data_IF_353412705652
#
_entry.id   IF_353412705652
#
_cell.length_a   1.000
_cell.length_b   1.000
_cell.length_c   1.000
_cell.angle_alpha   90.00
_cell.angle_beta   90.00
_cell.angle_gamma   90.00
#
_symmetry.space_group_name_H-M   'P 1'
#
loop_
_entity.id
_entity.type
_entity.pdbx_description
1 polymer ?
#
# COMPACT_ATOMS: atom_id res chain seq x y z
N UNK A 1 6.25 13.13 -26.34
CA UNK A 1 7.73 13.44 -25.40
C UNK A 1 7.04 12.95 -24.25
N UNK A 2 7.79 11.64 -23.73
CA UNK A 2 7.36 11.74 -22.37
C UNK A 2 8.70 12.30 -21.38
N UNK A 3 8.78 13.42 -20.60
CA UNK A 3 9.77 13.76 -19.65
C UNK A 3 9.11 13.64 -18.26
N UNK A 4 10.27 12.94 -17.64
CA UNK A 4 10.30 12.45 -15.81
C UNK A 4 11.44 12.98 -15.66
N UNK A 5 11.06 13.40 -14.00
CA UNK A 5 12.01 14.20 -13.51
C UNK A 5 13.55 13.07 -13.10
N UNK A 6 12.89 11.86 -12.93
CA UNK A 6 13.70 10.86 -11.99
C UNK A 6 13.28 9.23 -13.16
N UNK A 7 14.30 8.79 -13.42
CA UNK A 7 13.50 7.14 -13.97
C UNK A 7 13.00 6.14 -12.56
N UNK A 8 12.10 5.60 -13.20
CA UNK A 8 11.56 4.89 -11.94
C UNK A 8 11.29 3.36 -12.62
N UNK A 9 11.40 2.46 -11.51
CA UNK A 9 11.58 0.52 -12.28
C UNK A 9 10.17 0.56 -12.81
N UNK A 10 10.48 0.33 -14.16
CA UNK A 10 9.41 -0.35 -15.45
C UNK A 10 9.49 -1.58 -15.78
N UNK A 11 8.67 -2.46 -15.76
CA UNK A 11 8.41 -3.60 -16.43
C UNK A 11 7.27 -4.23 -17.33
N UNK A 12 7.73 -4.77 -18.21
CA UNK A 12 6.49 -5.42 -19.44
C UNK A 12 6.11 -6.76 -19.39
N UNK A 13 4.92 -7.25 -19.47
CA UNK A 13 4.70 -8.41 -19.55
C UNK A 13 3.14 -8.33 -20.77
N UNK A 14 2.76 -9.94 -20.81
CA UNK A 14 1.48 -10.09 -21.43
C UNK A 14 0.61 -9.93 -20.53
N UNK A 15 -0.34 -8.71 -21.25
CA UNK A 15 -1.75 -8.50 -20.10
C UNK A 15 -2.78 -10.52 -20.31
N UNK A 16 -1.89 -11.56 -20.23
CA UNK A 16 -2.49 -12.68 -20.70
C UNK A 16 -1.90 -13.33 -19.68
N UNK A 17 -2.35 -15.00 -18.95
CA UNK A 17 -1.70 -15.60 -18.05
C UNK A 17 -2.30 -17.06 -18.66
N UNK A 18 -0.80 -17.58 -19.38
CA UNK A 18 -0.66 -18.61 -20.10
C UNK A 18 -1.25 -19.70 -18.91
N UNK A 19 -0.64 -20.03 -18.04
CA UNK A 19 -1.00 -20.66 -17.27
C UNK A 19 -3.04 -20.77 -17.06
N UNK A 20 -3.34 -19.73 -16.97
CA UNK A 20 -4.53 -19.85 -16.70
C UNK A 20 -5.77 -20.24 -17.91
N UNK A 21 -5.00 -20.12 -18.88
CA UNK A 21 -5.31 -20.32 -20.31
C UNK A 21 -5.59 -21.87 -20.39
N UNK A 22 -4.07 -22.59 -20.30
CA UNK A 22 -4.13 -24.26 -20.21
C UNK A 22 -4.83 -24.79 -18.97
N UNK A 23 -5.17 -23.88 -18.03
CA UNK A 23 -6.21 -24.78 -16.92
C UNK A 23 -7.24 -24.54 -17.48
N UNK A 24 -7.75 -23.97 -17.96
CA UNK A 24 -8.81 -23.45 -19.51
C UNK A 24 -8.85 -24.60 -19.85
N UNK A 25 -8.07 -24.86 -20.81
CA UNK A 25 -8.19 -25.99 -21.85
C UNK A 25 -7.92 -27.77 -21.42
N UNK A 26 -7.86 -27.19 -19.78
CA UNK A 26 -8.18 -28.47 -19.01
C UNK A 26 -9.30 -28.87 -18.52
N UNK A 27 -10.19 -27.80 -18.90
CA UNK A 27 -11.64 -28.07 -18.37
C UNK A 27 -11.57 -27.55 -16.63
N UNK A 28 -10.50 -27.19 -16.02
CA UNK A 28 -10.55 -26.76 -14.28
C UNK A 28 -11.75 -25.78 -14.01
N UNK A 29 -12.59 -25.94 -13.47
CA UNK A 29 -13.56 -25.00 -12.78
C UNK A 29 -13.07 -23.63 -12.63
N UNK A 30 -13.49 -22.24 -12.92
CA UNK A 30 -12.56 -20.80 -12.82
C UNK A 30 -12.62 -20.81 -11.37
N UNK A 31 -13.16 -20.99 -10.29
CA UNK A 31 -12.94 -21.18 -8.82
C UNK A 31 -11.63 -21.73 -8.37
N UNK A 32 -11.15 -22.45 -8.76
CA UNK A 32 -10.30 -23.48 -8.89
C UNK A 32 -8.94 -23.11 -9.49
N UNK A 33 -9.15 -22.14 -10.63
CA UNK A 33 -7.78 -21.83 -11.67
C UNK A 33 -7.62 -20.17 -10.48
N UNK A 34 -8.78 -19.41 -10.29
CA UNK A 34 -8.69 -18.21 -9.52
C UNK A 34 -7.62 -18.75 -8.11
N UNK A 35 -7.84 -19.65 -7.69
CA UNK A 35 -7.22 -19.93 -6.16
C UNK A 35 -5.51 -20.37 -6.99
N UNK A 36 -5.31 -21.16 -7.98
CA UNK A 36 -4.38 -21.30 -8.08
C UNK A 36 -3.78 -20.56 -8.80
N UNK A 37 -3.85 -19.58 -9.66
CA UNK A 37 -3.34 -17.74 -10.44
C UNK A 37 -3.18 -17.50 -9.10
N UNK A 38 -4.09 -16.86 -7.72
CA UNK A 38 -3.82 -16.40 -7.06
C UNK A 38 -2.43 -16.91 -6.20
N UNK A 39 -2.59 -18.11 -5.51
CA UNK A 39 -1.24 -18.71 -5.26
C UNK A 39 -0.40 -18.33 -5.70
N UNK A 40 -0.06 -18.73 -7.34
CA UNK A 40 1.12 -18.64 -7.96
C UNK A 40 1.62 -17.15 -7.92
N UNK A 41 0.80 -16.36 -8.12
CA UNK A 41 1.20 -14.57 -8.10
C UNK A 41 1.71 -14.34 -6.55
N UNK A 42 1.23 -14.48 -5.67
CA UNK A 42 1.56 -14.73 -3.90
C UNK A 42 2.96 -14.80 -4.06
N UNK A 43 3.62 -16.70 -4.93
CA UNK A 43 4.41 -16.98 -4.82
C UNK A 43 5.62 -16.13 -5.46
N UNK A 44 5.05 -15.76 -6.50
CA UNK A 44 6.10 -15.07 -6.92
C UNK A 44 6.84 -13.71 -6.76
N UNK A 45 5.64 -12.90 -6.11
CA UNK A 45 5.52 -11.71 -5.33
C UNK A 45 6.79 -11.77 -4.20
N UNK A 46 6.39 -13.28 -3.26
CA UNK A 46 7.35 -13.71 -1.98
C UNK A 46 8.32 -13.51 -2.71
N UNK A 47 9.42 -14.85 -3.78
CA UNK A 47 10.36 -15.42 -4.57
C UNK A 47 10.96 -13.96 -4.68
N UNK A 48 10.48 -13.19 -5.50
CA UNK A 48 11.11 -11.55 -5.72
C UNK A 48 11.15 -10.45 -4.94
N UNK A 49 10.05 -10.81 -3.76
CA UNK A 49 10.97 -10.13 -2.49
C UNK A 49 12.13 -10.60 -1.89
N UNK A 50 11.69 -11.81 -1.47
CA UNK A 50 13.10 -12.48 -0.59
C UNK A 50 14.67 -12.39 -1.75
N UNK A 51 14.19 -12.18 -3.16
CA UNK A 51 15.85 -11.95 -3.86
C UNK A 51 16.38 -10.47 -3.59
N UNK A 52 14.93 -9.52 -3.63
CA UNK A 52 15.18 -8.52 -3.76
C UNK A 52 16.45 -7.82 -1.95
N UNK A 53 15.59 -8.91 -0.57
CA UNK A 53 16.35 -8.80 0.54
C UNK A 53 17.68 -9.48 -0.21
N UNK A 54 18.13 -9.78 -0.36
CA UNK A 54 18.78 -10.87 -0.52
C UNK A 54 20.39 -9.88 -1.10
N UNK A 55 20.21 -10.00 -2.24
CA UNK A 55 21.12 -9.11 -3.53
C UNK A 55 20.20 -7.62 -4.30
N UNK A 56 20.01 -6.43 -3.37
CA UNK A 56 19.14 -5.60 -4.50
C UNK A 56 19.72 -5.39 -5.44
N UNK A 57 20.55 -5.35 -5.41
CA UNK A 57 21.71 -4.82 -6.61
C UNK A 57 21.96 -5.59 -7.59
N UNK A 58 21.71 -6.62 -7.29
CA UNK A 58 21.47 -7.96 -9.09
C UNK A 58 20.44 -7.56 -9.54
N UNK A 59 19.22 -7.75 -8.32
CA UNK A 59 17.77 -7.65 -9.15
C UNK A 59 17.78 -6.28 -10.04
N UNK A 60 18.19 -5.67 -9.23
CA UNK A 60 18.24 -3.94 -9.80
C UNK A 60 18.96 -4.10 -11.12
N UNK A 61 20.11 -4.67 -11.45
CA UNK A 61 20.79 -5.05 -12.86
C UNK A 61 19.84 -6.03 -13.50
N UNK A 62 19.59 -7.55 -13.34
CA UNK A 62 18.36 -8.26 -13.90
C UNK A 62 17.62 -7.48 -14.86
N UNK A 63 16.85 -6.30 -13.76
CA UNK A 63 15.47 -5.58 -14.14
C UNK A 63 15.75 -4.71 -15.35
N UNK A 64 16.89 -4.08 -15.00
CA UNK A 64 17.39 -3.10 -16.32
C UNK A 64 17.61 -4.16 -17.81
N UNK A 65 18.76 -4.82 -17.30
CA UNK A 65 19.05 -5.85 -18.35
C UNK A 65 17.57 -6.16 -19.30
N UNK A 66 16.90 -6.74 -18.49
CA UNK A 66 15.35 -7.04 -19.09
C UNK A 66 14.99 -6.16 -19.83
N UNK A 67 15.21 -4.89 -19.78
CA UNK A 67 14.90 -3.79 -20.81
C UNK A 67 15.29 -3.77 -21.71
N UNK A 68 16.57 -4.06 -22.16
CA UNK A 68 17.35 -4.16 -23.27
C UNK A 68 17.10 -4.07 -24.31
N UNK A 69 16.35 -5.39 -24.45
CA UNK A 69 15.77 -6.26 -25.76
C UNK A 69 14.36 -5.81 -26.33
N UNK A 70 13.94 -4.82 -25.38
CA UNK A 70 12.36 -4.38 -25.95
C UNK A 70 12.39 -2.66 -26.29
N UNK A 71 13.81 -2.40 -26.36
CA UNK A 71 14.44 -1.29 -26.50
C UNK A 71 14.88 -1.02 -28.01
N UNK A 72 14.59 0.52 -28.05
CA UNK A 72 15.88 0.49 -29.79
C UNK A 72 17.36 0.28 -29.32
N UNK A 73 18.25 -0.32 -30.24
CA UNK A 73 19.94 -0.51 -30.02
C UNK A 73 19.79 0.87 -30.12
N UNK A 74 21.35 0.47 -28.68
CA UNK A 74 21.78 2.49 -28.30
C UNK A 74 20.97 2.85 -27.87
N UNK A 75 19.68 2.56 -26.87
CA UNK A 75 18.90 3.34 -26.61
C UNK A 75 19.42 3.31 -25.32
N UNK A 76 19.47 4.94 -24.92
CA UNK A 76 20.02 5.43 -23.59
C UNK A 76 19.38 4.87 -22.19
N UNK A 77 20.09 4.01 -21.61
CA UNK A 77 19.55 3.20 -20.92
C UNK A 77 19.06 4.49 -19.52
N UNK A 78 20.28 5.36 -19.29
CA UNK A 78 19.55 6.41 -17.97
C UNK A 78 18.23 6.97 -18.12
N UNK A 79 17.43 6.53 -18.86
CA UNK A 79 16.06 6.91 -18.90
C UNK A 79 15.31 5.77 -18.10
N UNK A 80 15.54 4.42 -17.81
CA UNK A 80 15.17 3.27 -17.34
C UNK A 80 15.98 3.01 -15.99
N UNK A 81 16.81 3.84 -15.56
CA UNK A 81 18.24 3.50 -14.58
C UNK A 81 17.76 4.27 -13.54
N UNK A 82 17.12 3.83 -12.50
CA UNK A 82 16.44 4.29 -11.05
C UNK A 82 18.28 4.65 -10.40
N UNK A 83 17.77 5.78 -9.15
CA UNK A 83 18.71 6.06 -8.49
C UNK A 83 18.72 5.17 -6.96
N UNK A 84 17.64 4.75 -6.92
CA UNK A 84 16.97 3.79 -5.92
C UNK A 84 17.16 2.19 -6.14
N UNK A 85 16.93 1.25 -5.07
CA UNK A 85 16.89 0.03 -5.43
C UNK A 85 15.65 -0.33 -5.80
N UNK A 86 15.35 -1.68 -5.82
CA UNK A 86 13.81 -1.82 -5.66
C UNK A 86 13.23 -2.29 -4.71
N UNK A 87 12.06 -1.88 -4.79
CA UNK A 87 11.12 -1.74 -3.67
C UNK A 87 11.50 -0.70 -3.18
N UNK A 88 12.51 0.06 -2.56
CA UNK A 88 12.26 1.56 -2.23
C UNK A 88 11.24 2.36 -2.47
N UNK A 89 10.51 1.98 -3.61
CA UNK A 89 9.83 3.12 -4.44
C UNK A 89 8.57 2.02 -4.93
N UNK A 90 7.58 2.25 -5.63
CA UNK A 90 6.64 1.71 -6.61
C UNK A 90 6.99 0.99 -7.92
N UNK A 91 7.32 -0.86 -8.31
CA UNK A 91 7.51 -0.53 -9.03
C UNK A 91 6.44 -0.73 -10.55
N UNK A 92 6.42 -0.14 -11.55
CA UNK A 92 5.72 0.03 -12.21
C UNK A 92 5.39 -0.99 -13.27
N UNK A 93 4.51 -1.68 -14.16
CA UNK A 93 3.89 -2.34 -14.88
C UNK A 93 3.29 -2.22 -15.90
N UNK A 94 4.23 -2.39 -17.26
CA UNK A 94 3.06 -1.86 -18.55
C UNK A 94 2.62 -2.84 -19.06
N UNK A 95 1.28 -3.11 -19.51
CA UNK A 95 0.45 -4.49 -20.11
C UNK A 95 0.82 -4.52 -21.34
N UNK A 96 1.28 -5.48 -21.87
CA UNK A 96 1.59 -5.97 -23.43
C UNK A 96 3.11 -4.79 -23.72
N UNK A 97 3.23 -4.65 -22.62
CA UNK A 97 5.10 -3.94 -23.35
C UNK A 97 4.38 -2.14 -23.95
N UNK A 98 3.62 -2.22 -24.25
CA UNK A 98 3.10 -0.95 -24.96
C UNK A 98 3.84 0.38 -24.81
N UNK A 99 4.41 0.53 -23.49
CA UNK A 99 5.13 1.81 -23.94
C UNK A 99 6.97 1.56 -24.53
N UNK A 100 7.41 0.55 -24.32
CA UNK A 100 8.51 0.22 -25.24
C UNK A 100 8.13 0.32 -26.58
N UNK A 101 7.06 -0.72 -26.99
CA UNK A 101 6.70 -0.70 -28.00
C UNK A 101 6.74 0.75 -29.17
N UNK A 102 5.80 1.43 -28.52
CA UNK A 102 6.01 2.99 -29.07
C UNK A 102 6.97 3.84 -29.18
N UNK A 103 7.94 3.23 -28.12
CA UNK A 103 9.38 3.63 -28.08
C UNK A 103 10.14 3.35 -29.49
N UNK A 104 9.90 1.67 -29.48
CA UNK A 104 10.58 1.14 -30.79
C UNK A 104 10.38 1.80 -32.11
N UNK A 105 8.66 2.18 -31.91
CA UNK A 105 8.07 2.90 -33.19
C UNK A 105 8.23 3.91 -33.24
N UNK A 106 9.37 4.97 -32.75
CA UNK A 106 9.72 6.42 -32.59
C UNK A 106 8.56 7.49 -32.15
N UNK A 107 6.87 6.45 -31.76
CA UNK A 107 6.13 7.96 -31.18
C UNK A 107 6.18 7.96 -30.09
N UNK A 108 7.45 7.89 -29.44
CA UNK A 108 7.66 8.21 -27.81
C UNK A 108 8.80 8.61 -27.74
N UNK A 109 9.67 9.56 -27.56
CA UNK A 109 10.71 10.02 -27.04
C UNK A 109 10.56 10.05 -25.58
N UNK A 110 11.88 9.69 -25.22
CA UNK A 110 12.02 9.77 -23.21
C UNK A 110 12.70 11.08 -23.29
N UNK A 111 12.54 12.03 -22.22
CA UNK A 111 13.29 12.60 -21.48
C UNK A 111 13.34 12.77 -20.31
N UNK A 112 14.53 12.83 -19.93
CA UNK A 112 15.23 12.48 -18.13
C UNK A 112 15.44 13.98 -17.98
N UNK A 113 14.59 14.91 -16.87
CA UNK A 113 15.10 15.89 -16.92
C UNK A 113 14.26 17.03 -15.75
N UNK A 114 14.44 18.14 -15.23
CA UNK A 114 13.50 19.08 -14.19
C UNK A 114 13.27 19.72 -15.06
N UNK A 115 11.84 20.15 -15.10
CA UNK A 115 11.18 21.42 -15.64
C UNK A 115 11.50 22.42 -15.05
N UNK A 116 12.49 23.65 -15.92
CA UNK A 116 12.91 24.64 -15.44
C UNK A 116 11.08 25.51 -15.29
N UNK A 117 10.33 26.25 -16.50
CA UNK A 117 9.72 26.69 -16.87
C UNK A 117 8.20 26.31 -17.83
N UNK A 118 7.32 26.61 -17.90
CA UNK A 118 6.14 26.46 -18.81
C UNK A 118 6.55 27.43 -19.81
N UNK A 119 6.34 27.42 -21.47
CA UNK A 119 6.64 28.59 -22.32
C UNK A 119 5.35 28.14 -23.29
N UNK A 120 5.29 29.49 -23.92
CA UNK A 120 3.67 29.55 -24.75
C UNK A 120 4.21 28.45 -25.95
N UNK A 121 5.28 27.71 -26.23
CA UNK A 121 5.82 26.55 -26.95
C UNK A 121 5.79 25.43 -26.35
N UNK A 122 5.77 25.39 -25.32
CA UNK A 122 5.91 24.06 -24.55
C UNK A 122 6.99 24.16 -23.07
N UNK A 123 7.63 23.31 -23.00
CA UNK A 123 8.42 22.97 -21.31
C UNK A 123 9.75 23.31 -21.61
N UNK A 124 10.18 24.51 -20.98
CA UNK A 124 11.88 24.34 -21.03
C UNK A 124 12.52 23.50 -19.93
N UNK A 125 13.29 22.52 -20.32
CA UNK A 125 14.06 21.65 -19.23
C UNK A 125 15.17 22.63 -18.24
N UNK A 126 15.62 21.77 -17.56
CA UNK A 126 16.67 22.74 -16.81
C UNK A 126 17.52 22.84 -17.51
N UNK A 127 18.07 21.45 -18.33
CA UNK A 127 19.40 21.91 -18.74
C UNK A 127 19.12 22.63 -20.80
N UNK A 128 18.23 23.47 -20.40
CA UNK A 128 17.95 24.05 -21.58
C UNK A 128 17.25 23.87 -22.65
N UNK A 129 17.20 22.48 -23.50
CA UNK A 129 16.23 22.03 -23.97
C UNK A 129 14.73 22.53 -23.56
N UNK A 130 14.42 23.50 -25.24
CA UNK A 130 13.16 22.77 -25.11
C UNK A 130 12.02 21.90 -25.67
N UNK A 131 11.19 21.63 -24.64
CA UNK A 131 10.32 20.01 -25.36
C UNK A 131 8.75 21.31 -26.05
N UNK A 132 8.77 21.32 -27.50
CA UNK A 132 7.64 21.77 -28.37
C UNK A 132 6.32 21.10 -28.07
N UNK A 133 5.27 21.47 -27.44
CA UNK A 133 4.23 20.56 -27.48
C UNK A 133 2.81 21.47 -27.77
N UNK A 134 1.84 21.26 -28.32
CA UNK A 134 0.29 22.10 -28.09
C UNK A 134 -0.44 21.31 -27.28
N UNK A 135 0.02 20.60 -26.74
CA UNK A 135 -0.83 19.60 -25.31
C UNK A 135 0.15 19.40 -24.82
N UNK A 136 -0.04 19.89 -22.93
CA UNK A 136 1.13 19.02 -21.71
C UNK A 136 -0.02 18.44 -21.36
N UNK A 137 -0.10 17.25 -20.92
CA UNK A 137 -0.77 16.12 -19.89
C UNK A 137 0.57 15.99 -18.25
N UNK A 138 0.02 16.84 -17.44
CA UNK A 138 0.42 16.55 -16.30
C UNK A 138 0.26 15.31 -15.32
N UNK A 139 1.30 14.92 -15.02
CA UNK A 139 0.81 13.41 -14.50
C UNK A 139 2.13 13.72 -13.09
N UNK A 140 2.46 14.45 -12.65
CA UNK A 140 3.45 14.39 -12.04
C UNK A 140 3.32 13.86 -10.20
N UNK A 141 2.06 12.75 -9.62
CA UNK A 141 2.22 12.22 -8.88
C UNK A 141 1.23 12.76 -7.70
N UNK A 142 0.92 12.59 -6.86
CA UNK A 142 0.17 12.85 -5.45
C UNK A 142 0.92 13.78 -4.35
N UNK A 143 -0.68 14.24 -3.82
CA UNK A 143 -0.04 14.49 -2.32
C UNK A 143 -1.36 13.84 -1.69
N UNK A 144 -0.86 12.87 -0.69
CA UNK A 144 -1.42 12.35 0.20
C UNK A 144 -2.71 12.87 1.14
N UNK A 145 -4.20 12.43 0.98
CA UNK A 145 -4.88 13.27 1.85
C UNK A 145 -5.39 11.80 2.93
N UNK A 146 -4.83 12.13 4.22
CA UNK A 146 -5.38 10.98 4.99
C UNK A 146 -7.05 11.65 5.25
N UNK A 147 -7.29 10.40 5.26
CA UNK A 147 -9.21 10.04 5.56
C UNK A 147 -10.12 10.77 4.40
N UNK A 148 -9.42 11.86 3.81
CA UNK A 148 -9.81 12.23 2.67
C UNK A 148 -10.11 13.92 3.45
N UNK A 149 -8.98 14.48 4.01
CA UNK A 149 -8.92 15.72 4.79
C UNK A 149 -11.06 15.43 5.90
N UNK A 150 -11.34 14.74 6.22
CA UNK A 150 -12.27 14.62 6.89
C UNK A 150 -12.26 15.26 8.29
N UNK A 151 -12.96 16.12 8.87
CA UNK A 151 -12.86 16.50 10.09
C UNK A 151 -13.60 15.89 11.25
N UNK A 152 -13.22 14.74 12.10
CA UNK A 152 -13.79 14.22 12.90
C UNK A 152 -13.48 14.67 14.18
N UNK A 153 -14.62 14.77 14.95
CA UNK A 153 -15.11 14.85 16.45
C UNK A 153 -15.95 14.08 17.20
N UNK A 154 -14.94 13.58 18.05
CA UNK A 154 -15.51 12.51 19.47
C UNK A 154 -16.07 13.32 20.68
N UNK A 155 -16.65 12.74 20.85
CA UNK A 155 -17.49 12.92 21.99
C UNK A 155 -17.19 15.32 22.02
N UNK A 156 -17.16 15.71 21.28
CA UNK A 156 -17.35 16.70 21.28
C UNK A 156 -15.90 17.66 21.02
N UNK A 157 -15.10 16.64 20.79
CA UNK A 157 -13.55 17.12 20.87
C UNK A 157 -12.82 16.66 19.15
N UNK A 158 -12.11 17.61 19.01
CA UNK A 158 -11.54 17.17 17.10
C UNK A 158 -10.53 16.35 18.02
N UNK A 159 -10.55 14.98 16.73
CA UNK A 159 -9.48 14.44 16.35
C UNK A 159 -8.23 14.51 16.03
N UNK A 160 -7.06 14.36 16.87
CA UNK A 160 -5.74 14.96 15.93
C UNK A 160 -5.21 13.41 15.48
N UNK A 161 -5.70 13.54 14.20
CA UNK A 161 -5.34 11.95 13.57
C UNK A 161 -3.72 11.59 13.64
N UNK A 162 -2.65 12.03 13.52
CA UNK A 162 -1.28 12.06 13.44
C UNK A 162 -0.73 12.15 14.37
N UNK A 163 -1.15 12.15 15.91
CA UNK A 163 -0.80 11.76 17.08
C UNK A 163 -2.06 10.64 17.49
N UNK A 164 -2.58 10.28 16.87
CA UNK A 164 -3.22 9.06 17.32
C UNK A 164 -2.50 7.48 17.11
N UNK A 165 -2.37 7.07 17.93
CA UNK A 165 -1.83 5.41 17.32
C UNK A 165 -2.85 4.55 16.84
N UNK A 166 -2.69 3.85 15.63
CA UNK A 166 -3.45 2.67 15.40
C UNK A 166 -3.55 1.38 15.93
N UNK A 167 -4.48 0.63 16.53
CA UNK A 167 -4.55 -0.64 16.36
C UNK A 167 -4.28 -1.46 15.30
N UNK A 168 -3.38 -2.28 15.45
CA UNK A 168 -2.96 -3.37 13.93
C UNK A 168 -2.87 -2.55 12.89
N UNK A 169 -2.80 -1.38 12.84
CA UNK A 169 -3.24 -0.28 11.41
C UNK A 169 -4.73 -0.50 10.75
N UNK A 170 -5.39 -0.90 11.71
CA UNK A 170 -7.06 -0.82 11.75
C UNK A 170 -7.74 0.04 12.23
N UNK A 171 -7.77 0.03 13.00
CA UNK A 171 -8.75 1.18 14.36
C UNK A 171 -7.57 2.23 14.49
N UNK A 172 -8.33 3.50 14.95
CA UNK A 172 -7.92 4.26 15.10
C UNK A 172 -8.22 4.07 16.89
N UNK A 173 -6.77 4.64 17.41
CA UNK A 173 -7.51 4.63 19.23
C UNK A 173 -8.35 5.51 19.57
N UNK A 174 -9.18 5.34 20.33
CA UNK A 174 -10.40 6.08 21.40
C UNK A 174 -11.32 6.38 20.31
N UNK A 175 -11.39 6.17 19.05
CA UNK A 175 -12.34 6.33 17.97
C UNK A 175 -13.10 5.08 18.12
N UNK A 176 -14.06 5.10 18.18
CA UNK A 176 -15.31 3.99 18.33
C UNK A 176 -15.66 3.96 16.87
N UNK A 177 -15.94 2.08 16.56
CA UNK A 177 -16.58 1.46 15.57
C UNK A 177 -15.95 2.22 13.77
N UNK A 178 -14.70 2.42 13.77
CA UNK A 178 -13.75 3.23 13.10
C UNK A 178 -12.69 2.47 12.34
N UNK A 179 -12.93 1.59 11.18
CA UNK A 179 -11.90 0.87 10.78
C UNK A 179 -11.65 1.91 9.47
N UNK A 180 -10.42 1.57 9.03
CA UNK A 180 -9.40 2.15 7.99
C UNK A 180 -9.07 1.23 6.96
N UNK A 181 -9.69 1.06 5.60
CA UNK A 181 -8.69 0.08 5.12
C UNK A 181 -7.58 0.50 3.94
N UNK A 182 -6.46 0.24 4.53
CA UNK A 182 -5.13 0.44 4.07
C UNK A 182 -4.30 -0.54 3.45
N UNK A 183 -3.70 -0.60 2.23
CA UNK A 183 -3.49 -2.07 1.69
C UNK A 183 -1.65 -1.78 2.18
N UNK A 184 -0.98 -3.06 1.48
CA UNK A 184 0.54 -2.52 1.62
C UNK A 184 1.24 -2.07 0.38
N UNK A 185 2.40 -1.18 0.92
CA UNK A 185 2.92 -0.54 -0.01
C UNK A 185 3.95 -1.22 -0.71
N UNK A 186 4.27 -2.55 -0.89
CA UNK A 186 5.31 -3.33 -1.31
C UNK A 186 4.35 -4.87 -2.35
N UNK A 187 3.52 -4.98 -2.47
CA UNK A 187 2.79 -5.36 -2.87
C UNK A 187 1.15 -5.02 -3.18
N UNK A 188 0.32 -5.86 -3.72
CA UNK A 188 -1.35 -5.47 -4.33
C UNK A 188 -1.70 -4.94 -2.97
N UNK A 189 -2.00 -3.82 -2.94
CA UNK A 189 -3.60 -2.98 -1.94
C UNK A 189 -4.14 -4.05 -1.66
N UNK A 190 -5.26 -4.95 -2.94
CA UNK A 190 -6.19 -5.62 -1.92
C UNK A 190 -6.39 -6.47 -0.93
N UNK A 191 -4.86 -7.58 -1.48
CA UNK A 191 -4.66 -8.65 -0.22
C UNK A 191 -4.75 -8.31 1.03
N UNK A 192 -4.53 -6.93 1.55
CA UNK A 192 -4.56 -6.44 3.22
C UNK A 192 -5.90 -6.15 3.42
N UNK A 193 -7.09 -5.62 2.29
CA UNK A 193 -8.29 -5.31 2.50
C UNK A 193 -9.22 -6.45 2.88
N UNK A 194 -8.69 -7.81 1.75
CA UNK A 194 -9.05 -8.89 2.33
C UNK A 194 -9.66 -9.28 4.05
N UNK A 195 -7.88 -9.28 4.28
CA UNK A 195 -7.62 -9.59 5.84
C UNK A 195 -8.48 -8.84 6.46
N UNK A 196 -8.86 -7.76 6.61
CA UNK A 196 -8.93 -6.48 7.50
C UNK A 196 -10.58 -6.49 7.23
N UNK A 197 -11.28 -6.83 6.08
CA UNK A 197 -12.17 -7.28 5.85
C UNK A 197 -12.95 -8.55 6.84
N UNK A 198 -12.10 -9.65 6.79
CA UNK A 198 -12.71 -11.14 7.74
C UNK A 198 -12.13 -10.25 9.37
N UNK A 199 -11.06 -9.49 9.59
CA UNK A 199 -10.82 -9.59 10.95
C UNK A 199 -12.07 -8.41 11.27
N UNK A 200 -12.68 -7.34 10.39
CA UNK A 200 -14.26 -6.60 10.23
C UNK A 200 -15.41 -7.88 10.80
N UNK A 201 -15.41 -8.45 10.02
CA UNK A 201 -16.92 -9.43 10.12
C UNK A 201 -16.81 -10.29 10.81
N UNK A 202 -15.57 -10.64 11.60
CA UNK A 202 -15.47 -11.56 13.33
C UNK A 202 -15.72 -10.35 14.23
N UNK A 203 -15.14 -8.82 14.04
CA UNK A 203 -15.33 -8.14 15.28
C UNK A 203 -16.94 -7.42 15.28
N UNK A 204 -17.79 -7.45 14.14
CA UNK A 204 -19.35 -7.05 14.14
C UNK A 204 -19.83 -8.19 14.50
N UNK A 205 -19.45 -9.77 14.17
CA UNK A 205 -19.93 -10.88 15.28
C UNK A 205 -20.08 -10.72 16.51
N UNK A 206 -18.49 -10.57 17.06
CA UNK A 206 -18.75 -10.51 18.68
C UNK A 206 -19.44 -9.45 19.26
N UNK A 207 -19.15 -7.92 17.86
CA UNK A 207 -20.18 -6.97 19.13
C UNK A 207 -22.02 -7.56 19.31
N UNK A 208 -21.98 -8.14 18.30
CA UNK A 208 -23.43 -8.52 18.18
C UNK A 208 -23.51 -10.15 19.20
N UNK A 209 -22.85 -10.86 19.41
CA UNK A 209 -22.41 -11.75 20.38
C UNK A 209 -22.84 -11.45 22.01
N UNK A 210 -21.87 -9.92 22.13
CA UNK A 210 -21.75 -9.17 23.48
C UNK A 210 -23.04 -8.43 23.66
N UNK A 211 -23.82 -8.15 22.76
CA UNK A 211 -25.22 -6.83 22.45
C UNK A 211 -24.47 -5.54 22.91
N UNK A 212 -23.13 -5.46 22.21
CA UNK A 212 -22.11 -4.24 22.26
C UNK A 212 -23.07 -3.57 21.08
N UNK A 213 -22.93 -2.44 21.08
CA UNK A 213 -23.31 -0.84 20.47
C UNK A 213 -21.83 -0.24 19.63
N UNK A 214 -20.47 -0.65 20.34
CA UNK A 214 -19.30 -0.11 19.93
C UNK A 214 -17.94 -0.83 20.27
N UNK A 215 -17.28 -0.75 19.58
CA UNK A 215 -15.51 -1.21 20.37
C UNK A 215 -14.81 0.18 20.00
N UNK A 216 -14.69 0.19 20.66
CA UNK A 216 -13.46 1.45 20.89
C UNK A 216 -11.63 0.85 21.28
N UNK A 217 -10.65 0.96 20.00
CA UNK A 217 -9.19 0.87 20.72
C UNK A 217 -8.49 1.40 22.13
N UNK A 218 -7.92 1.38 23.01
CA UNK A 218 -7.94 2.10 24.02
C UNK A 218 -6.42 1.91 24.56
N UNK A 219 -5.74 2.58 24.74
CA UNK A 219 -4.25 2.49 25.35
C UNK A 219 -4.37 1.83 26.64
N UNK A 220 -4.07 1.29 26.86
CA UNK A 220 -3.82 0.71 28.56
C UNK A 220 -2.90 1.71 29.10
N UNK A 221 -2.91 1.56 30.78
CA UNK A 221 -1.74 2.29 31.76
C UNK A 221 -0.26 2.22 30.88
N UNK A 222 0.21 0.67 30.77
CA UNK A 222 1.52 0.70 30.43
C UNK A 222 1.58 1.34 28.82
N UNK A 223 0.81 1.68 28.13
CA UNK A 223 1.21 2.16 26.77
C UNK A 223 1.63 3.59 26.89
N UNK A 224 1.28 4.30 27.78
CA UNK A 224 1.02 5.80 27.98
C UNK A 224 2.70 6.41 27.91
N UNK A 225 3.63 5.78 27.65
CA UNK A 225 5.13 6.03 27.95
C UNK A 225 5.32 5.39 26.41
N UNK A 226 4.68 4.89 25.52
CA UNK A 226 5.44 4.13 24.08
C UNK A 226 5.65 5.19 22.89
N UNK A 227 6.66 4.91 22.45
CA UNK A 227 7.01 6.02 21.49
C UNK A 227 6.06 5.91 20.55
N UNK A 228 6.03 7.36 19.94
CA UNK A 228 5.24 7.64 18.61
C UNK A 228 6.12 7.17 17.69
N UNK A 229 6.10 6.28 16.76
CA UNK A 229 6.85 6.09 15.33
C UNK A 229 5.90 6.44 14.52
N UNK A 230 6.89 7.27 13.27
CA UNK A 230 6.13 7.02 11.89
C UNK A 230 5.03 5.82 11.42
N UNK A 231 3.78 5.83 11.24
CA UNK A 231 3.14 4.94 10.48
C UNK A 231 4.07 3.70 9.17
N UNK A 232 5.14 4.72 8.59
CA UNK A 232 5.80 4.12 7.52
C UNK A 232 6.80 4.20 8.29
N UNK A 233 7.74 3.12 8.07
CA UNK A 233 9.38 3.08 8.03
C UNK A 233 10.07 4.01 7.06
N UNK A 234 10.41 5.08 6.93
CA UNK A 234 11.03 6.01 6.26
C UNK A 234 12.11 5.26 5.63
N UNK A 235 13.00 4.44 6.06
CA UNK A 235 14.21 3.99 5.00
C UNK A 235 13.27 2.59 4.34
N UNK A 236 12.42 2.04 4.95
CA UNK A 236 11.60 0.57 4.11
C UNK A 236 10.98 1.33 2.73
N UNK A 237 10.23 2.63 2.57
CA UNK A 237 10.00 2.99 1.18
C UNK A 237 9.55 4.75 1.30
N UNK A 238 10.70 4.81 0.07
CA UNK A 238 11.56 6.42 0.43
C UNK A 238 10.36 7.26 -0.67
N UNK A 239 9.32 6.96 -1.44
CA UNK A 239 8.91 8.21 -2.01
C UNK A 239 8.55 9.16 -1.88
N UNK A 240 9.26 10.38 -1.99
CA UNK A 240 8.97 12.04 -2.00
C UNK A 240 7.36 11.98 -0.97
N UNK A 241 6.76 11.56 -1.88
CA UNK A 241 5.23 12.22 -1.74
C UNK A 241 4.60 11.37 -0.56
N UNK A 242 5.33 9.75 -0.29
CA UNK A 242 5.56 9.54 0.95
C UNK A 242 6.04 10.66 2.46
N UNK A 243 7.33 10.61 2.04
CA UNK A 243 8.08 11.40 3.29
C UNK A 243 7.51 12.95 3.49
N UNK A 244 6.87 13.50 2.59
CA UNK A 244 6.06 14.79 3.10
C UNK A 244 4.81 14.32 3.53
N UNK A 245 3.85 13.12 3.53
CA UNK A 245 2.68 13.33 4.57
C UNK A 245 2.97 12.32 5.48
N UNK A 246 4.07 12.06 6.10
CA UNK A 246 3.98 11.70 7.02
C UNK A 246 3.58 12.11 8.78
N UNK A 247 3.80 13.46 8.48
CA UNK A 247 3.66 14.21 9.60
C UNK A 247 2.19 14.29 9.40
N UNK A 248 1.48 14.07 8.28
CA UNK A 248 0.00 14.04 8.60
C UNK A 248 -1.17 12.58 8.42
N UNK A 249 0.12 11.47 8.54
CA UNK A 249 -0.27 9.70 8.92
C UNK A 249 -0.29 10.06 10.38
N UNK A 250 -1.04 8.54 10.96
CA UNK A 250 -1.32 8.40 12.23
C UNK A 250 0.02 7.79 12.62
N UNK A 251 0.41 7.48 14.17
CA UNK A 251 1.49 6.74 14.72
C UNK A 251 1.26 5.61 14.83
N UNK A 252 2.59 4.71 15.12
CA UNK A 252 2.62 3.17 15.59
C UNK A 252 3.11 3.43 16.37
N UNK A 253 3.08 2.14 17.21
CA UNK A 253 4.03 2.02 18.60
C UNK A 253 5.04 0.88 18.22
N UNK A 254 5.66 0.65 19.51
CA UNK A 254 7.27 -0.35 19.15
C UNK A 254 6.46 -1.77 19.28
N UNK A 255 5.29 -2.37 19.83
CA UNK A 255 4.74 -3.25 20.17
C UNK A 255 3.32 -3.67 19.80
N UNK A 256 2.93 -4.63 19.63
CA UNK A 256 1.43 -5.25 19.14
C UNK A 256 0.64 -4.98 20.31
N UNK A 257 -0.53 -3.96 20.45
CA UNK A 257 -1.41 -4.16 18.99
C UNK A 257 -1.48 -3.14 18.27
N UNK A 258 -0.14 -1.87 18.99
CA UNK A 258 -0.30 -0.81 18.46
C UNK A 258 0.83 -0.55 17.13
N UNK A 259 1.60 -1.73 16.92
CA UNK A 259 2.47 -1.88 16.00
C UNK A 259 1.41 -2.69 15.00
N UNK A 260 2.24 -2.46 13.57
CA UNK A 260 1.61 -2.79 12.43
C UNK A 260 2.90 -3.45 11.51
N UNK A 261 2.96 -4.73 10.54
CA UNK A 261 4.18 -5.26 10.48
C UNK A 261 3.98 -4.24 9.01
N UNK A 262 3.23 -4.30 8.05
CA UNK A 262 2.98 -3.97 6.44
C UNK A 262 3.67 -5.16 6.03
N UNK A 263 3.78 -6.39 6.32
CA UNK A 263 4.30 -7.56 5.78
C UNK A 263 2.98 -8.42 5.22
N UNK A 264 1.78 -9.09 4.21
CA UNK A 264 1.31 -9.55 4.19
C UNK A 264 1.52 -11.32 4.40
N UNK A 265 2.27 -11.70 4.61
CA UNK A 265 3.09 -13.12 5.35
C UNK A 265 2.91 -12.93 6.61
N UNK A 266 3.34 -12.00 7.02
CA UNK A 266 3.28 -11.91 9.00
C UNK A 266 1.60 -11.83 9.02
N UNK A 267 1.05 -11.14 8.69
CA UNK A 267 -0.55 -10.46 9.01
C UNK A 267 -1.71 -11.39 8.33
N UNK A 268 -1.63 -12.38 7.51
CA UNK A 268 -2.20 -13.25 6.80
C UNK A 268 -2.55 -14.21 7.91
N UNK A 269 -1.50 -14.17 8.46
CA UNK A 269 -1.33 -15.68 9.61
C UNK A 269 -1.96 -15.06 11.49
N UNK A 270 -1.12 -13.62 11.32
CA UNK A 270 -1.50 -13.19 12.98
C UNK A 270 -2.98 -12.54 12.77
N UNK A 271 -3.73 -11.68 11.89
CA UNK A 271 -4.82 -11.14 12.26
C UNK A 271 -5.87 -12.16 11.83
N UNK A 272 -5.95 -13.19 11.42
CA UNK A 272 -7.35 -14.24 11.43
C UNK A 272 -7.36 -14.58 13.45
N UNK A 273 -6.10 -14.58 13.25
CA UNK A 273 -5.66 -15.55 15.32
C UNK A 273 -6.42 -14.47 16.10
N UNK A 274 -6.50 -12.99 16.16
CA UNK A 274 -6.27 -12.09 17.19
C UNK A 274 -7.56 -12.26 18.03
N UNK A 275 -7.04 -12.18 19.36
CA UNK A 275 -8.45 -12.61 20.41
C UNK A 275 -9.14 -10.94 20.51
N UNK A 276 -10.53 -11.10 20.07
CA UNK A 276 -11.47 -9.95 20.00
C UNK A 276 -11.67 -9.57 21.75
N UNK A 277 -11.34 -10.24 22.69
CA UNK A 277 -11.45 -10.07 24.10
C UNK A 277 -10.01 -9.43 24.55
N UNK A 278 -9.13 -9.10 23.63
CA UNK A 278 -7.61 -8.03 24.45
C UNK A 278 -8.21 -7.07 24.70
N UNK A 279 -7.56 -6.77 25.92
CA UNK A 279 -7.62 -5.50 26.94
C UNK A 279 -8.01 -3.78 26.03
N UNK A 280 -7.33 -3.85 25.62
CA UNK A 280 -7.36 -2.81 24.45
C UNK A 280 -8.72 -2.37 23.21
N UNK A 281 -9.44 -3.53 23.37
CA UNK A 281 -10.78 -3.35 22.39
C UNK A 281 -11.88 -3.68 24.12
N UNK A 282 -12.45 -1.80 24.30
CA UNK A 282 -13.06 -1.60 25.08
C UNK A 282 -14.84 -1.56 24.38
N UNK A 283 -15.43 -2.55 24.80
CA UNK A 283 -17.13 -2.84 24.14
C UNK A 283 -17.71 -2.47 25.15
N UNK A 284 -18.54 -1.54 24.28
CA UNK A 284 -20.12 -0.44 25.29
C UNK A 284 -21.04 -0.56 24.66
N UNK A 285 -22.32 -0.90 25.22
CA UNK A 285 -23.75 -1.07 25.25
C UNK A 285 -24.27 0.09 24.28
N UNK A 286 -25.47 0.48 24.27
CA UNK A 286 -26.16 1.55 23.35
C UNK A 286 -26.30 2.52 24.76
N UNK A 287 -26.17 1.99 26.20
CA UNK A 287 -26.46 3.08 27.04
C UNK A 287 -25.09 3.65 27.61
N UNK A 288 -23.65 2.98 26.92
CA UNK A 288 -22.68 3.68 27.01
C UNK A 288 -21.84 2.95 28.33
N UNK A 289 -22.55 1.61 28.84
CA UNK A 289 -22.03 0.76 30.11
C UNK A 289 -20.96 -0.03 29.03
N UNK A 290 -19.75 -0.28 29.86
CA UNK A 290 -18.68 -1.27 30.17
C UNK A 290 -19.15 -2.55 29.66
N UNK A 291 -19.18 -3.35 28.72
CA UNK A 291 -19.66 -4.25 28.51
C UNK A 291 -18.23 -5.04 28.97
N UNK A 292 -17.87 -6.38 30.08
CA UNK A 292 -16.81 -7.29 30.05
C UNK A 292 -17.21 -8.88 29.99
N UNK A 293 -16.20 -9.64 29.53
CA UNK A 293 -16.68 -11.42 29.49
C UNK A 293 -17.75 -11.16 30.72
N UNK A 294 -17.28 -11.25 32.13
CA UNK A 294 -18.34 -11.24 33.01
C UNK A 294 -19.69 -10.99 33.02
N UNK A 295 -20.21 -9.88 32.56
CA UNK A 295 -21.43 -9.34 32.15
C UNK A 295 -22.54 -9.89 31.71
N UNK A 296 -21.72 -10.90 30.55
CA UNK A 296 -22.37 -11.75 29.72
C UNK A 296 -22.86 -13.03 30.28
N UNK A 297 -22.30 -13.77 30.66
CA UNK A 297 -22.76 -14.92 31.92
C UNK A 297 -23.57 -14.40 32.59
N UNK A 298 -24.44 -13.29 33.08
CA UNK A 298 -25.64 -13.04 34.04
C UNK A 298 -27.07 -12.60 32.36
N UNK A 299 -26.98 -12.65 31.38
CA UNK A 299 -28.10 -12.84 30.80
C UNK A 299 -28.74 -14.47 29.95
N UNK A 300 -28.03 -15.20 30.31
CA UNK A 300 -28.57 -16.53 29.86
C UNK A 300 -29.10 -17.30 31.02
N UNK A 301 -29.32 -16.99 31.84
CA UNK A 301 -29.82 -17.52 32.97
C UNK A 301 -31.39 -17.55 33.45
#
# INVERSE_FOLDING_TARGET
TMLQRSPTFIWGGENRNELGDQLRELEIPEELIHEVLRRNALKMARDFYEATEKDPEAVKAAMIDALKPLLPEGFDMRHFTPAYLPWDQRLLYTPDGDLFKAIRDGRVTMVTDHVDRFTEKGILTQSGELLEADLIVTATGFQPCSLGDIKFIIDGKPLTYNESFTYRGIMTEGVPNMAQMFGYFRTTYTIRVEIICDFICRLLNHLHTLDASSCTPTLLPQDKDMPRLPWIEEHKYTPGYIKRALPQLPCQGNRIPWHYSGDYYIEKNLLPMVDLNEPELIYRDSSGKLLTEHSVATKTG
#
